data_IF_367042325320
#
_entry.id   IF_367042325320
#
_cell.length_a   1.000
_cell.length_b   1.000
_cell.length_c   1.000
_cell.angle_alpha   90.00
_cell.angle_beta   90.00
_cell.angle_gamma   90.00
#
_symmetry.space_group_name_H-M   'P 1'
#
loop_
_entity.id
_entity.type
_entity.pdbx_description
1 polymer ?
#
# COMPACT_ATOMS: atom_id res chain seq x y z
N UNK A 1 38.57 -22.26 2.18
CA UNK A 1 37.39 -21.94 2.47
C UNK A 1 36.61 -20.62 2.43
N UNK A 2 37.43 -19.52 1.04
CA UNK A 2 36.59 -18.25 1.06
C UNK A 2 36.27 -18.30 -0.43
N UNK A 3 36.76 -19.28 -1.11
CA UNK A 3 35.99 -19.75 -2.64
C UNK A 3 34.79 -20.02 -3.10
N UNK A 4 33.92 -21.10 -1.99
CA UNK A 4 32.68 -21.36 -2.25
C UNK A 4 31.56 -19.95 -1.26
N UNK A 5 32.15 -19.07 -1.06
CA UNK A 5 31.22 -17.96 -0.52
C UNK A 5 31.29 -17.30 -1.59
N UNK A 6 32.05 -16.73 -2.48
CA UNK A 6 31.92 -16.25 -3.90
C UNK A 6 30.90 -16.50 -5.04
N UNK A 7 30.88 -18.00 -5.04
CA UNK A 7 29.97 -18.65 -5.90
C UNK A 7 28.23 -18.78 -5.68
N UNK A 8 27.99 -18.52 -4.36
CA UNK A 8 26.71 -18.13 -3.94
C UNK A 8 26.14 -16.79 -4.26
N UNK A 9 27.42 -15.93 -3.84
CA UNK A 9 26.35 -14.33 -4.03
C UNK A 9 26.63 -14.25 -5.80
N UNK A 10 27.66 -14.75 -6.47
CA UNK A 10 27.34 -14.75 -8.07
C UNK A 10 26.02 -15.73 -8.05
N UNK A 11 25.91 -16.77 -7.64
CA UNK A 11 24.40 -17.45 -7.88
C UNK A 11 23.26 -16.51 -7.24
N UNK A 12 23.03 -15.59 -6.07
CA UNK A 12 21.77 -14.92 -5.88
C UNK A 12 22.13 -13.44 -6.81
N UNK A 13 23.28 -13.29 -7.34
CA UNK A 13 23.21 -12.41 -8.48
C UNK A 13 22.49 -12.75 -9.69
N UNK A 14 22.71 -13.46 -10.17
CA UNK A 14 22.62 -14.26 -11.35
C UNK A 14 20.48 -14.38 -11.91
N UNK A 15 19.86 -14.64 -10.12
CA UNK A 15 18.66 -14.84 -10.41
C UNK A 15 17.74 -12.91 -10.01
N UNK A 16 17.69 -12.06 -10.26
CA UNK A 16 17.27 -10.46 -10.84
C UNK A 16 16.99 -11.69 -12.28
N UNK A 17 16.33 -12.77 -12.35
CA UNK A 17 15.08 -12.83 -13.43
C UNK A 17 14.28 -12.09 -13.69
N UNK A 18 13.96 -11.69 -15.29
CA UNK A 18 13.25 -10.41 -15.45
C UNK A 18 12.04 -10.63 -14.79
N UNK A 19 11.78 -9.85 -13.76
CA UNK A 19 10.46 -9.49 -13.09
C UNK A 19 9.35 -8.95 -13.88
N UNK A 20 8.88 -9.49 -14.64
CA UNK A 20 7.72 -9.47 -15.26
C UNK A 20 6.59 -8.67 -14.42
N UNK A 21 6.46 -7.50 -13.95
CA UNK A 21 5.29 -6.99 -13.14
C UNK A 21 4.34 -6.73 -13.92
N UNK A 22 3.14 -6.92 -13.81
CA UNK A 22 1.69 -7.10 -14.69
C UNK A 22 1.14 -5.66 -13.55
N UNK A 23 1.51 -4.55 -14.51
CA UNK A 23 1.15 -3.31 -13.58
C UNK A 23 -0.47 -2.69 -13.36
N UNK A 24 -1.28 -3.68 -14.39
CA UNK A 24 -2.53 -3.55 -14.62
C UNK A 24 -3.20 -4.63 -13.18
N UNK A 25 -2.76 -5.51 -12.80
CA UNK A 25 -2.72 -6.01 -11.68
C UNK A 25 -2.84 -5.18 -10.36
N UNK A 26 -1.28 -4.92 -10.32
CA UNK A 26 -1.09 -4.01 -9.33
C UNK A 26 -1.91 -2.81 -9.01
N UNK A 27 -2.04 -2.13 -10.43
CA UNK A 27 -3.18 -0.89 -10.55
C UNK A 27 -4.41 -1.44 -9.49
N UNK A 28 -4.96 -2.33 -10.40
CA UNK A 28 -6.55 -3.08 -9.81
C UNK A 28 -6.48 -3.25 -8.20
N UNK A 29 -5.20 -3.98 -7.70
CA UNK A 29 -4.43 -4.24 -6.26
C UNK A 29 -4.68 -2.37 -5.57
N UNK A 30 -4.46 -1.99 -6.11
CA UNK A 30 -4.32 -0.23 -5.50
C UNK A 30 -5.49 -0.11 -5.36
N UNK A 31 -6.56 -0.10 -6.49
CA UNK A 31 -8.12 0.67 -6.17
C UNK A 31 -8.95 -0.27 -5.15
N UNK A 32 -8.33 -2.05 -5.40
CA UNK A 32 -9.30 -2.59 -4.20
C UNK A 32 -8.80 -1.98 -2.90
N UNK A 33 -7.57 -1.70 -2.62
CA UNK A 33 -7.68 -1.36 -0.99
C UNK A 33 -7.96 -0.04 -0.50
N UNK A 34 -7.72 1.14 -2.29
CA UNK A 34 -8.74 2.14 -1.88
C UNK A 34 -10.29 1.73 -1.48
N UNK A 35 -11.02 1.41 -1.91
CA UNK A 35 -12.46 0.81 -2.16
C UNK A 35 -12.56 -0.06 -0.48
N UNK A 36 -11.60 -0.83 0.01
CA UNK A 36 -11.81 -1.45 1.42
C UNK A 36 -11.44 -0.62 1.95
N UNK A 37 -10.38 0.36 2.11
CA UNK A 37 -9.94 1.51 2.85
C UNK A 37 -11.52 2.83 3.12
N UNK A 38 -11.71 2.90 2.09
CA UNK A 38 -13.17 3.66 2.10
C UNK A 38 -14.32 2.81 3.30
N UNK A 39 -14.84 1.97 2.51
CA UNK A 39 -15.91 0.87 3.08
C UNK A 39 -15.53 0.58 4.57
N UNK A 40 -14.52 0.25 4.90
CA UNK A 40 -14.03 0.12 6.29
C UNK A 40 -14.08 1.36 7.20
N UNK A 41 -13.53 2.94 6.54
CA UNK A 41 -14.16 3.94 6.89
C UNK A 41 -15.33 3.99 7.71
N UNK A 42 -16.35 3.78 6.31
CA UNK A 42 -17.54 4.07 6.47
C UNK A 42 -18.24 2.96 7.61
N UNK A 43 -18.29 2.15 7.41
CA UNK A 43 -18.36 0.80 8.46
C UNK A 43 -17.87 0.86 9.96
N UNK A 44 -17.08 1.48 10.12
CA UNK A 44 -16.38 1.51 11.53
C UNK A 44 -16.49 2.84 12.48
N UNK A 45 -16.46 3.99 11.76
CA UNK A 45 -16.79 5.74 11.94
C UNK A 45 -17.99 5.52 12.94
N UNK A 46 -19.10 4.72 13.45
CA UNK A 46 -20.42 4.52 13.98
C UNK A 46 -20.50 3.44 14.74
N UNK A 47 -19.89 2.39 14.83
CA UNK A 47 -19.79 1.24 15.47
C UNK A 47 -20.23 1.49 16.72
N UNK A 48 -19.65 2.51 17.42
CA UNK A 48 -19.68 2.92 18.81
C UNK A 48 -20.26 4.32 19.44
N UNK A 49 -21.54 4.87 18.07
CA UNK A 49 -21.85 5.90 18.59
C UNK A 49 -23.09 5.69 20.17
N UNK A 50 -23.49 4.76 19.86
CA UNK A 50 -24.60 4.57 21.28
C UNK A 50 -23.61 4.87 22.81
N UNK A 51 -22.44 4.10 22.77
CA UNK A 51 -21.51 4.76 23.79
C UNK A 51 -21.72 6.19 24.62
N UNK A 52 -22.45 6.84 23.69
CA UNK A 52 -22.34 8.26 24.43
C UNK A 52 -23.70 8.74 25.33
N UNK A 53 -24.61 7.76 25.13
CA UNK A 53 -25.62 7.41 25.52
C UNK A 53 -25.29 6.73 27.31
N UNK A 54 -24.36 6.07 26.92
CA UNK A 54 -24.38 4.97 28.35
C UNK A 54 -23.30 6.07 28.99
N UNK A 55 -22.20 7.14 28.19
CA UNK A 55 -21.49 7.73 29.22
C UNK A 55 -22.81 8.36 29.97
N UNK A 56 -23.76 9.85 29.31
CA UNK A 56 -24.23 10.38 29.85
C UNK A 56 -24.95 9.48 30.98
N UNK A 57 -25.33 8.57 30.92
CA UNK A 57 -26.00 7.79 31.87
C UNK A 57 -25.33 6.98 32.93
N UNK A 58 -24.11 6.90 32.53
CA UNK A 58 -22.95 6.94 34.13
C UNK A 58 -21.90 7.81 33.89
N UNK A 59 -22.19 9.24 33.59
CA UNK A 59 -21.20 10.23 33.71
C UNK A 59 -20.25 10.50 34.71
N UNK A 60 -20.50 9.87 35.75
CA UNK A 60 -19.95 10.28 37.33
C UNK A 60 -19.56 9.33 38.03
N UNK A 61 -19.41 8.15 36.86
CA UNK A 61 -19.10 6.60 37.40
C UNK A 61 -17.59 6.45 36.54
N UNK A 62 -16.59 5.98 37.31
CA UNK A 62 -15.57 5.71 36.19
C UNK A 62 -15.62 5.17 35.06
N UNK A 63 -16.62 3.92 35.11
CA UNK A 63 -17.02 3.54 34.01
C UNK A 63 -17.32 4.32 32.54
N UNK A 64 -18.22 5.25 32.85
CA UNK A 64 -18.93 5.70 31.89
C UNK A 64 -17.67 6.78 31.19
N UNK A 65 -16.78 7.32 31.50
CA UNK A 65 -15.62 8.17 31.06
C UNK A 65 -14.71 6.83 31.12
N UNK A 66 -14.56 6.21 31.13
CA UNK A 66 -13.58 4.35 30.38
C UNK A 66 -14.28 4.70 29.05
N UNK A 67 -15.70 4.14 28.87
CA UNK A 67 -16.57 3.84 27.85
C UNK A 67 -16.26 5.08 27.28
N UNK A 68 -16.04 6.20 27.22
CA UNK A 68 -15.78 7.31 25.91
C UNK A 68 -14.41 7.52 25.90
N UNK A 69 -13.14 7.41 26.74
CA UNK A 69 -12.46 6.99 26.30
C UNK A 69 -12.07 6.20 25.44
N UNK A 70 -12.32 5.15 25.60
CA UNK A 70 -12.42 3.67 24.57
C UNK A 70 -12.65 3.98 22.98
N UNK A 71 -14.18 4.86 23.29
CA UNK A 71 -14.95 5.46 22.18
C UNK A 71 -14.14 5.97 20.99
N UNK A 72 -12.86 7.00 21.41
CA UNK A 72 -12.16 8.16 20.95
C UNK A 72 -11.11 7.21 20.84
N UNK A 73 -10.86 6.46 21.31
CA UNK A 73 -9.35 5.57 20.76
C UNK A 73 -9.64 4.42 19.81
N UNK A 74 -10.54 3.83 20.11
CA UNK A 74 -11.16 3.02 18.80
C UNK A 74 -11.33 3.74 17.29
N UNK A 75 -12.65 5.16 17.74
CA UNK A 75 -12.60 5.86 16.03
C UNK A 75 -11.30 6.29 15.72
N UNK A 76 -10.55 6.67 16.76
CA UNK A 76 -9.36 7.66 16.10
C UNK A 76 -7.92 6.26 15.87
N UNK A 77 -7.92 5.26 16.36
CA UNK A 77 -6.92 4.41 15.50
C UNK A 77 -7.94 3.32 14.17
N UNK A 78 -8.80 3.27 14.25
CA UNK A 78 -9.79 2.75 12.58
C UNK A 78 -9.52 3.95 11.84
N UNK A 79 -9.47 4.96 11.66
CA UNK A 79 -9.44 6.11 11.01
C UNK A 79 -7.89 5.54 10.68
N UNK A 80 -7.05 6.14 11.55
CA UNK A 80 -5.73 5.90 10.75
C UNK A 80 -5.25 4.06 10.34
N UNK A 81 -5.70 3.57 10.17
CA UNK A 81 -5.66 2.16 10.01
C UNK A 81 -6.27 2.23 8.56
N UNK A 82 -7.74 2.70 8.27
CA UNK A 82 -8.27 3.06 6.90
C UNK A 82 -7.07 3.93 6.07
N UNK A 83 -6.81 5.38 6.31
CA UNK A 83 -6.45 5.88 5.89
C UNK A 83 -4.68 5.68 5.41
N UNK A 84 -4.31 4.88 6.58
CA UNK A 84 -2.79 4.00 6.06
C UNK A 84 -2.96 2.86 4.65
N UNK A 85 -4.24 1.97 5.39
CA UNK A 85 -4.52 0.87 3.86
C UNK A 85 -4.59 1.83 2.57
N UNK A 86 -5.49 3.18 2.35
CA UNK A 86 -5.83 3.97 0.92
C UNK A 86 -4.49 4.50 0.64
N UNK A 87 -2.94 4.72 1.62
CA UNK A 87 -1.91 5.14 1.11
C UNK A 87 -1.42 3.72 0.37
N UNK A 88 -1.43 3.03 0.62
CA UNK A 88 -0.49 1.69 0.67
C UNK A 88 -1.20 1.78 -0.64
N UNK A 89 -2.05 1.74 -1.31
CA UNK A 89 -3.26 1.43 -2.53
C UNK A 89 -2.84 2.45 -3.17
N UNK A 90 -2.67 3.79 -2.94
CA UNK A 90 -1.92 4.61 -3.76
C UNK A 90 -0.49 4.68 -4.08
N UNK A 91 0.17 4.00 -3.18
CA UNK A 91 1.72 3.28 -3.27
C UNK A 91 1.93 2.12 -4.17
N UNK A 92 0.61 1.65 -4.42
CA UNK A 92 1.03 0.25 -5.83
C UNK A 92 0.77 1.35 -6.85
N UNK A 93 -0.34 1.96 -6.93
CA UNK A 93 -0.49 2.43 -8.39
C UNK A 93 0.77 3.53 -8.51
N UNK A 94 1.54 4.21 -8.01
CA UNK A 94 2.56 5.00 -8.47
C UNK A 94 3.83 3.86 -8.49
N UNK A 95 4.06 2.77 -8.20
CA UNK A 95 4.74 1.64 -8.49
C UNK A 95 4.09 1.25 -9.91
N UNK A 96 3.16 1.05 -10.36
CA UNK A 96 2.48 0.51 -11.36
C UNK A 96 2.82 1.61 -12.63
N UNK A 97 2.86 2.65 -12.45
CA UNK A 97 3.05 3.82 -13.32
C UNK A 97 4.48 3.61 -13.63
N UNK A 98 5.39 3.92 -12.12
CA UNK A 98 6.95 3.90 -12.21
C UNK A 98 7.29 2.34 -13.72
N UNK A 99 6.62 1.52 -13.49
CA UNK A 99 7.02 0.18 -14.12
C UNK A 99 6.72 0.99 -15.41
N UNK A 100 5.68 1.40 -15.90
CA UNK A 100 5.21 1.47 -17.13
C UNK A 100 6.21 2.70 -18.11
N UNK A 101 6.49 3.39 -16.93
CA UNK A 101 7.33 4.88 -17.53
C UNK A 101 8.61 4.13 -18.10
N UNK A 102 9.43 3.23 -17.07
CA UNK A 102 10.26 2.97 -17.57
C UNK A 102 10.83 1.93 -18.93
N UNK A 103 9.67 0.85 -18.58
CA UNK A 103 9.52 0.39 -19.73
C UNK A 103 9.23 0.91 -21.10
N UNK A 104 8.68 2.03 -21.33
CA UNK A 104 8.54 3.22 -22.70
C UNK A 104 10.03 3.75 -22.68
N UNK A 105 10.44 4.01 -21.56
CA UNK A 105 11.59 4.79 -21.94
C UNK A 105 13.02 3.59 -22.37
N UNK A 106 12.81 2.50 -21.77
CA UNK A 106 13.62 1.35 -22.33
C UNK A 106 13.43 1.24 -23.97
N UNK A 107 12.52 1.24 -24.64
CA UNK A 107 11.64 0.80 -26.08
C UNK A 107 12.08 2.33 -26.46
N UNK A 108 11.98 3.27 -26.02
CA UNK A 108 12.31 4.17 -26.95
C UNK A 108 14.22 4.48 -26.85
N UNK A 109 14.54 4.24 -26.02
CA UNK A 109 16.22 4.23 -26.29
C UNK A 109 16.55 3.36 -26.81
N UNK A 110 15.83 2.19 -26.91
CA UNK A 110 15.99 0.58 -28.14
C UNK A 110 15.75 1.42 -29.35
N UNK A 111 14.69 1.90 -29.58
CA UNK A 111 14.63 2.23 -30.44
C UNK A 111 15.51 3.46 -31.38
N UNK A 112 16.05 4.56 -30.61
CA UNK A 112 17.16 5.68 -30.71
C UNK A 112 18.06 4.85 -31.58
N UNK A 113 18.86 3.98 -30.47
CA UNK A 113 19.58 3.22 -30.92
C UNK A 113 19.77 1.88 -32.15
N UNK A 114 18.45 1.80 -32.68
CA UNK A 114 18.58 0.92 -33.79
C UNK A 114 18.35 1.81 -34.65
N UNK A 115 17.81 3.08 -34.68
CA UNK A 115 18.12 4.12 -35.92
C UNK A 115 19.66 4.85 -35.96
N UNK A 116 20.24 4.79 -35.15
CA UNK A 116 21.80 5.33 -35.39
C UNK A 116 22.34 4.12 -36.11
N UNK A 117 22.22 2.93 -35.86
CA UNK A 117 22.74 1.68 -36.56
C UNK A 117 22.31 1.44 -38.07
N UNK A 118 21.23 2.07 -38.26
CA UNK A 118 20.86 2.15 -39.58
C UNK A 118 21.48 3.26 -40.52
N UNK A 119 22.17 3.95 -39.46
CA UNK A 119 22.54 5.38 -40.42
C UNK A 119 24.08 5.56 -40.86
N UNK A 120 24.67 4.23 -40.77
CA UNK A 120 26.01 3.71 -41.81
C UNK A 120 26.04 2.88 -42.31
#
# INVERSE_FOLDING_TARGET
MYKTRCREIERIGAAVGDIRVDTAKVRSAGDDMKALSSDTQRRLSHVLDSSQEVYYDAMFWKSGNAVMSCRTAWEDHMVELAKKMGELGQRLQDSADGYDAADQEAVSRLKAGLQDLGRH
#
